data_IF_303435491733
#
_entry.id   IF_303435491733
#
_cell.length_a   1.000
_cell.length_b   1.000
_cell.length_c   1.000
_cell.angle_alpha   90.00
_cell.angle_beta   90.00
_cell.angle_gamma   90.00
#
_symmetry.space_group_name_H-M   'P 1'
#
loop_
_entity.id
_entity.type
_entity.pdbx_description
1 polymer ?
#
# COMPACT_ATOMS: atom_id res chain seq x y z
N UNK A 1 1.33 3.45 -4.04
CA UNK A 1 0.80 4.45 -5.18
C UNK A 1 -0.12 4.63 -5.54
N UNK A 2 -0.36 3.53 -6.11
CA UNK A 2 -2.50 3.31 -6.64
C UNK A 2 -3.18 4.13 -6.05
N UNK A 3 -3.19 3.97 -5.17
CA UNK A 3 -4.19 4.43 -4.11
C UNK A 3 -4.03 6.41 -4.00
N UNK A 4 -3.08 6.48 -4.23
CA UNK A 4 -2.25 7.91 -4.07
C UNK A 4 -2.90 8.83 -5.34
N UNK A 5 -2.60 8.02 -6.27
CA UNK A 5 -3.01 8.76 -7.89
C UNK A 5 -4.14 8.22 -8.39
N UNK A 6 -4.99 7.14 -8.30
CA UNK A 6 -6.24 6.89 -8.44
C UNK A 6 -7.49 6.92 -7.27
N UNK A 7 -7.52 6.70 -5.83
CA UNK A 7 -7.73 6.89 -4.92
C UNK A 7 -7.78 5.02 -4.83
N UNK A 8 -8.45 4.70 -3.53
CA UNK A 8 -8.82 3.64 -3.02
C UNK A 8 -10.00 2.71 -4.33
N UNK A 9 -10.66 3.04 -4.43
CA UNK A 9 -11.88 2.61 -5.25
C UNK A 9 -11.39 2.17 -6.82
N UNK A 10 -10.63 2.79 -7.40
CA UNK A 10 -9.84 2.84 -8.47
C UNK A 10 -8.57 1.49 -8.43
N UNK A 11 -7.85 1.75 -7.80
CA UNK A 11 -7.40 0.69 -7.32
C UNK A 11 -7.69 -0.51 -6.93
N UNK A 12 -9.01 -0.75 -5.77
CA UNK A 12 -9.21 -1.98 -5.73
C UNK A 12 -9.38 -2.75 -7.01
N UNK A 13 -10.34 -2.30 -8.23
CA UNK A 13 -10.47 -2.81 -9.25
C UNK A 13 -9.29 -3.28 -9.89
N UNK A 14 -8.12 -2.39 -10.00
CA UNK A 14 -7.04 -2.31 -10.54
C UNK A 14 -6.12 -3.61 -10.16
N UNK A 15 -6.31 -3.83 -8.47
CA UNK A 15 -5.32 -4.96 -8.09
C UNK A 15 -6.37 -6.32 -8.52
N UNK A 16 -7.38 -6.48 -8.46
CA UNK A 16 -8.25 -7.53 -8.53
C UNK A 16 -7.32 -7.91 -9.64
N UNK A 17 -7.53 -7.07 -11.48
CA UNK A 17 -6.84 -7.77 -12.09
C UNK A 17 -5.21 -8.15 -12.41
N UNK A 18 -4.60 -6.82 -11.70
CA UNK A 18 -3.11 -7.35 -11.27
C UNK A 18 -2.95 -9.01 -10.22
N UNK A 19 -4.22 -9.07 -9.71
CA UNK A 19 -3.65 -10.15 -8.54
C UNK A 19 -4.27 -11.92 -9.74
N UNK A 20 -5.05 -11.40 -10.59
CA UNK A 20 -5.66 -12.49 -11.62
C UNK A 20 -4.02 -12.88 -12.05
N UNK A 21 -3.54 -12.15 -12.96
CA UNK A 21 -2.19 -12.32 -14.04
C UNK A 21 -1.38 -12.59 -12.43
N UNK A 22 -1.31 -12.51 -11.25
CA UNK A 22 0.24 -12.76 -10.75
C UNK A 22 -0.63 -14.32 -10.14
N UNK A 23 -1.58 -14.88 -9.84
CA UNK A 23 -2.18 -16.04 -10.13
C UNK A 23 -1.49 -16.69 -11.06
N UNK A 24 -2.04 -16.24 -12.27
CA UNK A 24 -2.08 -17.09 -13.25
C UNK A 24 -0.53 -17.48 -14.05
N UNK A 25 0.33 -16.10 -14.01
CA UNK A 25 1.47 -16.30 -14.96
C UNK A 25 2.70 -16.40 -13.37
N UNK A 26 2.78 -16.03 -12.58
CA UNK A 26 3.60 -15.90 -11.83
C UNK A 26 3.86 -16.65 -10.42
N UNK A 27 2.76 -17.38 -10.95
CA UNK A 27 2.30 -18.93 -9.55
C UNK A 27 2.41 -18.12 -8.41
N UNK A 28 2.46 -16.73 -7.70
CA UNK A 28 2.01 -15.82 -7.00
C UNK A 28 0.58 -15.66 -6.92
N UNK A 29 0.36 -16.56 -5.01
CA UNK A 29 -1.17 -16.25 -5.06
C UNK A 29 -1.89 -17.60 -5.15
N UNK A 30 -3.40 -17.23 -5.35
CA UNK A 30 -3.95 -18.58 -6.07
C UNK A 30 -5.22 -18.08 -6.39
N UNK A 31 -6.06 -18.63 -7.54
CA UNK A 31 -7.50 -18.14 -7.82
C UNK A 31 -8.45 -18.80 -6.33
N UNK A 32 -8.26 -19.64 -5.58
CA UNK A 32 -9.07 -19.66 -4.74
C UNK A 32 -8.89 -18.45 -3.74
N UNK A 33 -7.35 -18.57 -3.37
CA UNK A 33 -7.05 -17.56 -2.16
C UNK A 33 -7.51 -15.59 -2.90
N UNK A 34 -7.52 -15.88 -4.32
CA UNK A 34 -8.12 -14.42 -5.09
C UNK A 34 -8.84 -13.18 -3.94
N UNK A 35 -9.69 -13.65 -3.72
CA UNK A 35 -10.51 -12.98 -2.42
C UNK A 35 -10.12 -12.33 -1.73
N UNK A 36 -9.33 -13.39 -0.78
CA UNK A 36 -8.38 -12.82 0.57
C UNK A 36 -7.75 -11.79 0.05
N UNK A 37 -6.55 -12.23 -1.14
CA UNK A 37 -5.59 -11.19 -1.48
C UNK A 37 -6.18 -9.79 -1.93
N UNK A 38 -7.64 -10.36 -2.71
CA UNK A 38 -8.07 -8.45 -2.96
C UNK A 38 -8.69 -7.68 -1.63
N UNK A 39 -8.85 -8.48 -0.90
CA UNK A 39 -9.37 -7.86 0.50
C UNK A 39 -8.22 -7.46 1.22
N UNK A 40 -7.15 -7.92 1.48
CA UNK A 40 -5.81 -7.43 2.00
C UNK A 40 -5.05 -6.38 1.10
N UNK A 41 -4.37 -6.66 0.05
CA UNK A 41 -4.01 -5.88 -1.07
C UNK A 41 -4.64 -4.77 -1.86
N UNK A 42 -5.79 -5.40 -2.41
CA UNK A 42 -6.89 -4.51 -3.10
C UNK A 42 -7.40 -3.44 -2.37
N UNK A 43 -8.09 -3.96 -1.22
CA UNK A 43 -8.82 -2.89 -0.38
C UNK A 43 -8.05 -2.40 1.20
N UNK A 44 -7.61 -3.11 1.59
CA UNK A 44 -7.13 -2.63 3.07
C UNK A 44 -6.38 -1.77 3.33
N UNK A 45 -4.93 -2.16 2.84
CA UNK A 45 -4.12 -1.71 2.44
C UNK A 45 -4.10 -0.13 1.48
N UNK A 46 -4.90 -0.18 0.36
CA UNK A 46 -5.07 1.06 -0.56
C UNK A 46 -5.41 2.13 0.47
N UNK A 47 -7.06 1.29 1.02
CA UNK A 47 -7.23 2.47 1.97
C UNK A 47 -6.84 2.91 3.20
N UNK A 48 -6.50 2.46 3.81
CA UNK A 48 -5.56 2.59 4.83
C UNK A 48 -4.64 4.14 4.39
N UNK A 49 -3.29 3.25 3.30
CA UNK A 49 -2.63 4.07 2.78
C UNK A 49 -3.03 5.36 2.17
N UNK A 50 -4.27 5.58 1.73
CA UNK A 50 -5.11 6.62 0.68
C UNK A 50 -5.54 7.53 2.32
N UNK A 51 -5.74 6.81 3.57
CA UNK A 51 -6.44 7.69 4.17
C UNK A 51 -5.19 8.18 5.06
N UNK A 52 -3.80 7.90 5.29
CA UNK A 52 -2.63 8.28 5.93
C UNK A 52 -1.86 8.96 5.12
N UNK A 53 -2.14 9.07 3.90
CA UNK A 53 -1.62 10.09 2.96
C UNK A 53 -2.35 11.42 3.06
N UNK A 54 -4.23 11.50 3.14
CA UNK A 54 -4.75 12.53 3.36
C UNK A 54 -4.44 13.20 4.70
N UNK A 55 -4.27 12.33 5.98
CA UNK A 55 -4.26 12.81 7.15
C UNK A 55 -2.77 13.55 6.80
N UNK A 56 -1.90 12.85 6.72
CA UNK A 56 -0.17 13.36 6.72
C UNK A 56 -0.02 15.06 5.60
N UNK A 57 -0.95 15.04 4.77
CA UNK A 57 -1.21 16.01 3.62
C UNK A 57 -1.98 17.06 4.45
N UNK A 58 -2.74 17.06 5.42
CA UNK A 58 -3.93 18.26 5.97
C UNK A 58 -2.61 18.31 6.72
N UNK A 59 -1.91 17.77 7.69
CA UNK A 59 -1.49 17.99 8.75
C UNK A 59 0.16 18.88 8.52
N UNK A 60 0.26 18.99 7.16
CA UNK A 60 1.39 19.88 6.50
C UNK A 60 2.97 19.23 6.46
N UNK A 61 2.81 18.25 6.39
CA UNK A 61 3.67 16.94 6.36
C UNK A 61 4.47 16.96 4.83
N UNK A 62 5.63 17.10 4.89
CA UNK A 62 6.67 16.70 3.53
C UNK A 62 5.97 16.26 2.49
N UNK A 63 5.58 16.13 1.37
CA UNK A 63 5.10 15.75 0.49
C UNK A 63 6.11 14.10 0.30
N UNK A 64 6.77 14.08 0.63
CA UNK A 64 7.51 12.62 0.23
C UNK A 64 7.27 11.64 1.36
N UNK A 65 7.44 12.71 2.56
CA UNK A 65 7.59 11.46 3.60
C UNK A 65 6.26 11.34 3.74
N UNK A 66 5.39 11.94 3.46
CA UNK A 66 3.43 11.99 3.50
C UNK A 66 3.28 10.09 2.25
N UNK A 67 3.82 10.01 1.62
CA UNK A 67 3.78 9.09 0.24
C UNK A 67 4.73 7.91 1.17
N UNK A 68 5.91 8.30 1.50
CA UNK A 68 6.56 6.76 2.57
C UNK A 68 5.69 6.74 3.59
N UNK A 69 4.71 7.11 4.48
CA UNK A 69 4.22 7.04 5.33
C UNK A 69 3.03 6.13 4.84
N UNK A 70 2.12 6.87 3.69
CA UNK A 70 1.07 5.96 3.23
C UNK A 70 1.68 4.60 2.77
N UNK A 71 2.56 4.63 2.29
CA UNK A 71 2.87 2.99 1.28
C UNK A 71 3.48 1.94 2.38
N UNK A 72 4.32 2.19 3.10
CA UNK A 72 5.06 1.65 4.36
C UNK A 72 3.82 1.22 5.30
N UNK A 73 2.78 1.80 5.47
CA UNK A 73 1.78 1.62 6.33
C UNK A 73 0.25 0.93 5.64
N UNK A 74 0.23 1.01 4.18
CA UNK A 74 -0.77 0.55 3.70
C UNK A 74 -0.16 -1.13 3.67
N UNK A 75 1.32 -1.56 4.03
CA UNK A 75 1.91 -2.75 3.47
C UNK A 75 1.70 -3.46 4.93
N UNK A 76 1.97 -2.71 6.09
CA UNK A 76 1.78 -3.20 7.05
C UNK A 76 0.43 -3.59 7.41
N UNK A 77 -0.41 -2.99 6.58
CA UNK A 77 -2.30 -3.14 6.91
C UNK A 77 -2.11 -4.42 6.20
N UNK A 78 -1.70 -4.37 5.31
CA UNK A 78 -1.73 -5.31 4.19
C UNK A 78 -1.28 -6.88 4.85
N UNK A 79 -0.59 -6.81 5.85
CA UNK A 79 -0.03 -8.21 5.91
C UNK A 79 -0.42 -8.16 7.66
N UNK A 80 -1.26 -7.30 8.35
CA UNK A 80 -2.19 -7.63 9.31
C UNK A 80 -3.02 -8.43 9.16
N UNK A 81 -3.86 -8.00 8.21
CA UNK A 81 -5.40 -8.55 7.47
C UNK A 81 -4.85 -9.95 7.00
N UNK A 82 -3.50 -9.98 6.11
CA UNK A 82 -3.64 -11.35 5.92
C UNK A 82 -3.34 -12.54 7.12
N UNK A 83 -2.44 -11.98 8.14
CA UNK A 83 -2.24 -12.64 9.15
C UNK A 83 -3.65 -13.18 10.21
N UNK A 84 -4.33 -11.78 10.09
CA UNK A 84 -5.73 -12.24 10.58
C UNK A 84 -6.79 -13.32 9.75
N UNK A 85 -6.51 -13.09 8.20
CA UNK A 85 -7.36 -13.95 7.06
C UNK A 85 -6.54 -15.91 7.56
N UNK A 86 -5.53 -15.42 7.71
CA UNK A 86 -4.78 -16.89 7.84
C UNK A 86 -5.06 -17.51 9.25
N UNK A 87 -5.00 -16.46 10.12
CA UNK A 87 -5.71 -17.31 11.77
C UNK A 87 -6.91 -17.61 11.46
N UNK A 88 -8.22 -16.89 11.13
CA UNK A 88 -9.27 -17.66 10.92
C UNK A 88 -9.78 -18.78 10.10
N UNK A 89 -8.58 -18.59 8.81
CA UNK A 89 -8.69 -20.37 7.99
C UNK A 89 -8.10 -21.54 8.55
N UNK A 90 -7.10 -20.95 9.96
CA UNK A 90 -5.84 -21.72 10.12
C UNK A 90 -5.76 -21.82 11.74
N UNK A 91 -6.83 -22.16 12.68
CA UNK A 91 -6.56 -22.01 14.27
C UNK A 91 -5.93 -23.11 14.51
N UNK A 92 -5.35 -22.93 15.58
CA UNK A 92 -3.97 -23.54 16.37
C UNK A 92 -4.73 -24.10 17.09
N UNK A 93 -4.86 -25.57 17.49
CA UNK A 93 -5.11 -26.94 18.87
C UNK A 93 -5.36 -26.19 19.73
N UNK A 94 -4.30 -25.49 19.97
CA UNK A 94 -4.46 -24.91 21.73
C UNK A 94 -4.29 -23.15 21.30
N UNK A 95 -5.09 -22.67 22.01
CA UNK A 95 -4.61 -21.14 22.11
C UNK A 95 -5.82 -20.56 20.70
N UNK A 96 -6.01 -21.40 19.71
CA UNK A 96 -7.11 -21.10 19.16
C UNK A 96 -6.66 -20.10 17.72
N UNK A 97 -7.31 -19.01 17.36
CA UNK A 97 -7.28 -18.43 16.32
C UNK A 97 -6.36 -16.58 16.71
N UNK A 98 -6.14 -16.42 18.00
CA UNK A 98 -5.37 -15.77 18.64
C UNK A 98 -3.89 -16.56 18.69
N UNK A 99 -3.92 -17.78 18.97
CA UNK A 99 -2.86 -18.14 18.81
C UNK A 99 -1.48 -18.05 17.29
N UNK A 100 -2.90 -18.56 16.60
CA UNK A 100 -2.39 -18.37 15.36
C UNK A 100 -1.90 -17.01 14.57
N UNK A 101 -2.92 -16.25 14.67
CA UNK A 101 -2.83 -14.80 14.67
C UNK A 101 -0.91 -14.18 15.05
N UNK A 102 -0.80 -14.55 16.38
CA UNK A 102 0.50 -13.86 16.77
C UNK A 102 1.49 -14.54 16.25
N UNK A 103 1.42 -16.07 15.54
CA UNK A 103 2.54 -16.84 14.97
C UNK A 103 2.79 -15.91 13.63
N UNK A 104 1.42 -15.86 13.00
CA UNK A 104 1.42 -15.30 11.37
C UNK A 104 2.17 -13.97 11.34
N UNK A 105 1.35 -13.14 12.54
CA UNK A 105 2.47 -11.89 12.96
C UNK A 105 3.69 -11.49 12.89
N UNK A 106 4.16 -12.61 14.03
CA UNK A 106 5.58 -12.27 14.61
C UNK A 106 6.16 -13.10 13.02
N UNK A 107 6.27 -14.24 12.24
CA UNK A 107 6.86 -15.07 11.23
C UNK A 107 6.75 -13.73 10.00
N UNK A 108 5.58 -13.43 9.68
CA UNK A 108 5.59 -12.15 8.74
C UNK A 108 6.80 -10.91 8.90
N UNK A 109 6.61 -10.66 10.54
CA UNK A 109 7.16 -9.02 10.98
C UNK A 109 8.53 -9.48 10.63
N UNK A 110 9.38 -10.85 10.54
CA UNK A 110 10.76 -10.19 10.19
C UNK A 110 11.13 -10.20 8.90
N UNK A 111 10.00 -10.59 8.15
CA UNK A 111 10.34 -9.74 6.67
C UNK A 111 9.66 -8.76 6.21
N UNK A 112 8.46 -8.60 6.56
CA UNK A 112 7.33 -7.66 6.12
C UNK A 112 7.36 -6.12 6.68
N UNK A 113 8.29 -6.55 7.97
CA UNK A 113 8.80 -4.76 8.50
C UNK A 113 9.84 -4.51 7.79
N UNK A 114 10.92 -4.68 7.36
CA UNK A 114 12.16 -4.50 6.38
C UNK A 114 11.43 -4.10 5.20
N UNK A 115 10.76 -4.91 4.32
CA UNK A 115 10.12 -4.71 3.32
C UNK A 115 9.36 -3.80 3.10
N UNK A 116 8.85 -3.54 3.70
CA UNK A 116 7.12 -2.28 3.60
C UNK A 116 8.29 -0.58 3.73
N UNK A 117 9.29 -0.89 4.68
CA UNK A 117 10.37 0.21 4.71
C UNK A 117 10.94 0.55 3.60
N UNK A 118 11.73 -0.15 2.41
CA UNK A 118 12.26 -0.31 1.27
C UNK A 118 10.77 0.14 0.23
N UNK A 119 10.17 -0.43 0.40
CA UNK A 119 9.32 0.16 -0.66
C UNK A 119 8.59 0.99 -0.54
N UNK A 120 8.42 1.71 0.56
CA UNK A 120 8.01 2.82 1.35
C UNK A 120 9.17 4.00 0.49
N UNK A 121 10.24 3.79 1.02
CA UNK A 121 11.50 4.51 0.31
C UNK A 121 11.31 4.39 -1.23
N UNK A 122 11.14 3.74 -1.93
CA UNK A 122 11.59 3.05 -3.18
C UNK A 122 10.26 4.28 -3.40
N UNK A 123 8.95 3.71 -3.11
CA UNK A 123 7.23 4.68 -3.41
C UNK A 123 8.08 6.06 -3.64
N UNK A 124 8.27 6.89 -2.29
CA UNK A 124 9.05 8.49 -2.15
C UNK A 124 9.79 8.48 -2.91
N UNK A 125 10.87 7.76 -3.27
CA UNK A 125 11.33 8.23 -5.15
C UNK A 125 10.76 8.31 -6.19
N UNK A 126 10.33 7.11 -6.86
CA UNK A 126 9.05 7.32 -7.78
C UNK A 126 8.52 8.42 -7.71
N UNK A 127 7.64 8.42 -6.63
CA UNK A 127 7.38 9.90 -6.42
C UNK A 127 7.56 11.49 -7.08
N UNK A 128 8.99 11.19 -6.08
CA UNK A 128 9.83 12.26 -6.81
C UNK A 128 10.38 12.81 -8.02
N UNK A 129 10.23 11.48 -9.30
CA UNK A 129 10.71 11.68 -10.32
C UNK A 129 9.61 11.39 -11.05
N UNK A 130 8.24 11.30 -10.63
CA UNK A 130 6.86 11.83 -11.01
C UNK A 130 7.46 12.99 -10.80
N UNK A 131 7.15 13.84 -10.24
CA UNK A 131 6.91 14.88 -9.97
C UNK A 131 7.81 16.29 -10.63
N UNK A 132 8.85 15.81 -11.10
CA UNK A 132 9.84 16.20 -11.53
C UNK A 132 9.76 15.63 -13.12
N UNK A 133 9.11 14.62 -14.05
CA UNK A 133 9.33 14.40 -15.24
C UNK A 133 7.67 14.68 -15.80
N UNK A 134 6.64 14.19 -14.82
CA UNK A 134 5.59 14.26 -15.30
C UNK A 134 4.39 14.63 -14.02
N UNK A 135 4.67 16.16 -13.50
CA UNK A 135 4.09 16.86 -12.43
C UNK A 135 2.53 16.88 -12.88
N UNK A 136 2.05 17.04 -14.35
CA UNK A 136 0.84 17.30 -15.15
C UNK A 136 0.30 16.39 -15.01
N UNK A 137 0.78 15.57 -14.70
CA UNK A 137 -0.35 14.16 -14.35
C UNK A 137 -1.16 14.31 -13.02
N UNK A 138 -0.13 14.64 -12.10
CA UNK A 138 -0.55 14.79 -10.77
C UNK A 138 -1.38 15.91 -10.37
N UNK A 139 -1.40 16.91 -11.61
CA UNK A 139 -2.32 18.39 -11.46
C UNK A 139 -3.93 17.38 -12.09
N UNK A 140 -3.99 16.61 -12.93
CA UNK A 140 -5.23 16.32 -13.88
C UNK A 140 -5.55 14.88 -12.74
N UNK A 141 -5.36 14.24 -12.07
CA UNK A 141 -5.76 13.50 -10.98
C UNK A 141 -6.04 14.12 -10.01
N UNK A 142 -5.84 15.62 -9.86
CA UNK A 142 -6.06 16.31 -8.20
C UNK A 142 -5.57 15.35 -7.19
N UNK A 143 -3.67 15.57 -7.31
CA UNK A 143 -3.33 14.94 -6.44
C UNK A 143 -2.58 16.10 -5.42
N UNK A 144 -2.02 17.01 -6.51
CA UNK A 144 -1.31 18.17 -6.14
C UNK A 144 -1.84 19.37 -7.18
N UNK A 145 -1.62 20.51 -6.38
CA UNK A 145 -2.35 22.00 -7.15
C UNK A 145 -0.82 22.16 -8.59
N UNK A 146 -0.91 22.72 -9.16
CA UNK A 146 0.11 23.46 -9.87
C UNK A 146 0.74 23.90 -9.21
N UNK A 147 0.49 24.85 -8.66
CA UNK A 147 1.38 25.80 -7.52
C UNK A 147 2.40 24.86 -6.39
N UNK A 148 1.93 24.17 -6.45
CA UNK A 148 2.40 23.20 -5.52
C UNK A 148 3.80 21.99 -6.10
N UNK A 149 3.02 21.65 -7.34
CA UNK A 149 4.19 20.91 -7.96
C UNK A 149 5.57 21.84 -8.82
N UNK A 150 4.83 23.23 -8.65
CA UNK A 150 6.23 23.84 -8.78
C UNK A 150 7.20 24.38 -7.54
N UNK A 151 6.96 24.51 -6.69
CA UNK A 151 7.09 24.28 -5.37
C UNK A 151 8.09 23.31 -5.18
N UNK A 152 7.67 22.02 -5.78
CA UNK A 152 8.33 20.94 -5.02
C UNK A 152 9.69 20.47 -6.77
N UNK A 153 9.01 20.91 -7.39
CA UNK A 153 10.07 20.94 -8.74
C UNK A 153 11.49 21.95 -7.77
N UNK A 154 11.02 23.47 -7.61
CA UNK A 154 12.34 24.22 -7.44
C UNK A 154 13.29 24.05 -5.80
N UNK A 155 12.17 22.74 -4.93
CA UNK A 155 13.12 22.87 -3.83
C UNK A 155 13.38 21.03 -4.18
N UNK A 156 13.74 20.63 -5.69
CA UNK A 156 14.50 19.40 -5.83
C UNK A 156 15.37 19.81 -6.75
N UNK A 157 15.59 21.20 -7.20
CA UNK A 157 16.63 21.59 -8.17
C UNK A 157 18.38 22.24 -6.92
#
# INVERSE_FOLDING_TARGET
>A
MGAILFGPWITAVLSAIVLIYQALFLAHGGLTTLGANIFSMGIAGPLIGYLVFVLAKRSGLNMYLSVFLAAMLADWTTYVVTSMQLALAFPAASGGVVASFQAFMAIFAITQVPLAVVEGAVTALMFKYLVRLRGDILVKLNVASASAIKLLREAAT
#
